data_IF_451709439250
#
_entry.id   IF_451709439250
#
_cell.length_a   1.000
_cell.length_b   1.000
_cell.length_c   1.000
_cell.angle_alpha   90.00
_cell.angle_beta   90.00
_cell.angle_gamma   90.00
#
_symmetry.space_group_name_H-M   'P 1'
#
loop_
_entity.id
_entity.type
_entity.pdbx_description
1 polymer ?
#
# COMPACT_ATOMS: atom_id res chain seq x y z
N UNK A 1 38.99 -4.80 13.08
CA UNK A 1 40.02 -6.18 12.65
C UNK A 1 38.90 -7.27 11.95
N UNK A 2 38.92 -7.83 10.87
CA UNK A 2 39.01 -9.03 10.42
C UNK A 2 38.86 -10.27 11.13
N UNK A 3 38.80 -10.33 12.56
CA UNK A 3 38.59 -11.45 13.31
C UNK A 3 37.97 -11.12 14.99
N UNK A 4 38.21 -11.63 15.98
CA UNK A 4 37.51 -11.72 17.05
C UNK A 4 38.84 -11.25 17.97
N UNK A 5 40.05 -10.96 17.43
CA UNK A 5 40.89 -10.47 18.34
C UNK A 5 40.18 -9.38 19.20
N UNK A 6 40.64 -9.23 20.60
CA UNK A 6 40.47 -7.70 21.10
C UNK A 6 40.83 -5.80 20.12
N UNK A 7 39.60 -5.62 20.74
CA UNK A 7 39.98 -4.54 19.80
C UNK A 7 39.45 -3.16 20.67
N UNK A 8 39.70 -1.71 20.69
CA UNK A 8 39.82 -0.40 21.18
C UNK A 8 37.65 -0.84 21.54
N UNK A 9 37.13 -1.25 20.05
CA UNK A 9 35.92 -0.70 20.11
C UNK A 9 34.77 -1.62 20.94
N UNK A 10 33.99 -0.60 21.90
CA UNK A 10 33.27 -1.77 22.41
C UNK A 10 31.85 -0.95 23.14
N UNK A 11 31.15 -1.18 23.69
CA UNK A 11 29.84 -0.32 24.25
C UNK A 11 29.38 0.88 23.35
N UNK A 12 28.89 -0.12 22.39
CA UNK A 12 28.83 0.82 21.08
C UNK A 12 26.89 0.83 21.21
N UNK A 13 26.15 2.17 20.34
CA UNK A 13 25.14 1.90 20.92
C UNK A 13 24.42 2.78 19.15
N UNK A 14 24.14 1.45 18.27
CA UNK A 14 22.99 2.01 17.26
C UNK A 14 21.77 2.23 17.43
N UNK A 15 20.77 2.85 17.74
CA UNK A 15 19.90 2.95 18.05
C UNK A 15 18.81 4.22 16.95
N UNK A 16 17.61 3.34 17.25
CA UNK A 16 16.68 3.95 17.05
C UNK A 16 16.87 5.03 15.55
N UNK A 17 17.26 3.97 14.89
CA UNK A 17 17.69 4.38 13.08
C UNK A 17 16.61 3.71 12.37
N UNK A 18 15.99 4.94 11.46
CA UNK A 18 15.52 4.25 9.68
C UNK A 18 16.40 4.07 8.93
N UNK A 19 16.71 3.05 8.22
CA UNK A 19 17.49 2.89 7.07
C UNK A 19 16.58 2.11 6.60
N UNK A 20 16.54 2.27 5.20
CA UNK A 20 15.90 2.01 3.88
C UNK A 20 16.67 2.85 2.26
N UNK A 21 16.14 1.45 1.32
CA UNK A 21 16.21 1.82 -0.14
C UNK A 21 18.50 1.53 -0.04
N UNK A 22 19.08 0.97 1.11
CA UNK A 22 20.52 0.40 0.61
C UNK A 22 20.88 -0.85 0.07
N UNK A 23 22.15 -0.79 -0.25
CA UNK A 23 22.58 -2.26 -0.70
C UNK A 23 21.91 -2.34 -2.63
N UNK A 24 21.28 -1.25 -2.71
CA UNK A 24 20.66 -1.35 -4.11
C UNK A 24 21.73 -1.74 -5.26
N UNK A 25 22.99 -2.18 -5.62
CA UNK A 25 24.20 -1.92 -6.35
C UNK A 25 24.59 -2.99 -5.59
N UNK A 26 25.60 -3.14 -4.66
CA UNK A 26 26.61 -3.29 -4.19
C UNK A 26 26.14 -4.31 -2.99
N UNK A 27 27.07 -6.06 -3.38
CA UNK A 27 26.71 -6.68 -2.24
C UNK A 27 27.64 -6.87 -1.13
N UNK A 28 27.17 -7.92 -0.21
CA UNK A 28 27.96 -8.33 1.10
C UNK A 28 27.57 -7.59 1.81
N UNK A 29 26.89 -6.71 2.01
CA UNK A 29 26.18 -5.69 3.22
C UNK A 29 25.03 -5.96 3.74
N UNK A 30 24.55 -4.89 4.35
CA UNK A 30 23.39 -5.19 5.22
C UNK A 30 22.84 -3.33 5.28
N UNK A 31 21.86 -3.38 5.89
CA UNK A 31 20.84 -1.54 6.69
C UNK A 31 22.16 -1.44 7.69
N UNK A 32 22.46 -2.21 8.19
CA UNK A 32 23.44 -2.16 8.80
C UNK A 32 24.63 -3.79 8.93
N UNK A 33 25.81 -3.30 9.28
CA UNK A 33 26.98 -4.04 8.82
C UNK A 33 28.22 -3.63 9.91
N UNK A 34 28.28 -4.87 10.91
CA UNK A 34 29.42 -4.93 11.92
C UNK A 34 30.35 -5.62 11.43
N UNK A 35 31.50 -6.04 11.96
CA UNK A 35 33.03 -6.58 12.15
C UNK A 35 33.33 -6.59 13.28
N UNK A 36 34.35 -7.78 13.82
CA UNK A 36 35.32 -8.11 14.27
C UNK A 36 34.69 -7.69 16.12
N UNK A 37 35.42 -8.03 17.13
CA UNK A 37 34.95 -7.77 18.67
C UNK A 37 34.32 -6.17 18.84
N UNK A 38 33.68 -6.07 19.34
CA UNK A 38 33.15 -5.36 19.96
C UNK A 38 31.91 -5.40 21.43
N UNK A 39 32.96 -5.65 22.62
CA UNK A 39 31.84 -6.42 23.87
C UNK A 39 30.81 -4.98 24.34
N UNK A 40 29.72 -5.28 24.86
CA UNK A 40 29.05 -4.80 25.39
C UNK A 40 28.41 -3.63 24.88
N UNK A 41 28.02 -4.15 23.00
CA UNK A 41 27.56 -3.45 22.19
C UNK A 41 26.03 -3.51 22.05
N UNK A 42 24.94 -2.96 21.45
CA UNK A 42 23.81 -2.77 21.50
C UNK A 42 23.72 -2.13 19.81
N UNK A 43 22.28 -3.26 18.98
CA UNK A 43 22.12 -2.85 18.02
C UNK A 43 19.99 -2.58 17.99
N UNK A 44 19.52 -1.50 18.74
CA UNK A 44 18.32 -1.88 19.33
C UNK A 44 17.30 -0.47 18.76
N UNK A 45 16.22 -1.21 18.08
CA UNK A 45 14.86 -0.54 18.19
C UNK A 45 15.26 0.30 16.99
N UNK A 46 15.83 -0.35 15.97
CA UNK A 46 16.04 0.56 14.28
C UNK A 46 15.41 -0.25 13.56
N UNK A 47 14.50 0.60 12.59
CA UNK A 47 13.88 0.13 11.80
C UNK A 47 14.74 -0.15 10.33
N UNK A 48 14.41 -1.31 9.64
CA UNK A 48 15.18 -1.60 8.09
C UNK A 48 14.31 -2.23 7.55
N UNK A 49 14.18 -1.55 6.71
CA UNK A 49 13.31 -2.18 5.49
C UNK A 49 13.69 -1.79 3.72
N UNK A 50 13.15 -2.96 2.90
CA UNK A 50 13.50 -2.27 1.68
C UNK A 50 15.10 -2.21 1.14
N UNK A 51 15.41 -3.80 1.64
CA UNK A 51 16.60 -3.82 1.20
C UNK A 51 16.96 -5.45 0.01
N UNK A 52 16.65 -4.41 -1.52
CA UNK A 52 16.61 -4.96 -2.25
C UNK A 52 17.62 -6.53 -2.63
N UNK A 53 17.05 -7.69 -3.43
CA UNK A 53 18.63 -8.38 -4.06
C UNK A 53 19.43 -7.45 -4.81
N UNK A 54 20.92 -7.45 -4.30
CA UNK A 54 21.67 -7.08 -5.20
C UNK A 54 22.19 -7.83 -6.50
N UNK A 55 22.84 -7.64 -7.28
CA UNK A 55 23.44 -7.67 -8.50
C UNK A 55 24.65 -8.61 -8.01
N UNK A 56 25.21 -8.71 -7.10
CA UNK A 56 25.91 -9.63 -6.16
C UNK A 56 26.06 -10.66 -5.80
N UNK A 57 27.50 -11.73 -5.31
CA UNK A 57 27.34 -13.14 -5.34
C UNK A 57 26.75 -13.26 -3.89
N UNK A 58 27.38 -12.30 -3.59
CA UNK A 58 26.88 -12.41 -1.57
C UNK A 58 25.14 -12.24 -1.32
N UNK A 59 24.81 -12.71 -0.50
CA UNK A 59 23.17 -11.85 0.13
C UNK A 59 23.77 -10.65 0.45
N UNK A 60 22.52 -9.60 0.35
CA UNK A 60 22.17 -8.07 1.26
C UNK A 60 21.34 -8.89 2.22
N UNK A 61 21.40 -8.55 3.74
CA UNK A 61 20.34 -8.50 4.39
C UNK A 61 19.94 -7.07 5.61
N UNK A 62 18.76 -7.21 5.96
CA UNK A 62 18.26 -6.27 7.24
C UNK A 62 19.91 -5.80 8.11
N UNK A 63 20.38 -6.59 8.81
CA UNK A 63 21.68 -7.01 8.98
C UNK A 63 22.84 -7.73 9.16
N UNK A 64 23.88 -7.32 8.55
CA UNK A 64 24.82 -8.32 8.62
C UNK A 64 26.18 -8.39 9.19
N UNK A 65 26.29 -9.11 9.77
CA UNK A 65 27.27 -9.60 11.17
C UNK A 65 28.18 -10.54 10.65
N UNK A 66 29.41 -9.63 10.16
CA UNK A 66 30.42 -10.41 9.31
C UNK A 66 31.77 -10.80 10.57
N UNK A 67 32.78 -11.39 10.03
CA UNK A 67 33.68 -11.73 10.45
C UNK A 67 34.10 -11.37 12.14
N UNK A 68 34.36 -12.22 12.99
CA UNK A 68 34.73 -11.65 14.09
C UNK A 68 33.70 -10.69 15.03
N UNK A 69 32.34 -10.93 14.55
CA UNK A 69 31.28 -9.60 15.22
C UNK A 69 31.23 -10.22 16.50
N UNK A 70 31.26 -10.00 17.64
CA UNK A 70 31.35 -10.58 19.28
C UNK A 70 30.54 -9.35 20.51
N UNK A 71 30.34 -10.04 20.66
CA UNK A 71 29.84 -9.10 22.04
C UNK A 71 28.26 -7.74 22.03
N UNK A 72 27.36 -8.32 20.70
CA UNK A 72 26.26 -7.55 20.40
C UNK A 72 25.52 -8.33 21.02
N UNK A 73 24.21 -7.28 21.64
CA UNK A 73 22.67 -7.55 21.83
C UNK A 73 22.17 -7.20 20.70
N UNK A 74 22.00 -7.61 19.74
CA UNK A 74 20.48 -7.25 18.99
C UNK A 74 19.43 -7.35 19.11
N UNK A 75 18.48 -5.89 19.50
CA UNK A 75 17.23 -6.27 20.25
C UNK A 75 16.19 -5.04 19.91
N UNK A 76 14.86 -5.20 20.17
CA UNK A 76 13.95 -4.54 20.01
C UNK A 76 14.11 -3.77 18.37
N UNK A 77 14.44 -4.80 17.58
CA UNK A 77 14.68 -4.01 15.94
C UNK A 77 13.51 -4.78 15.23
N UNK A 78 12.92 -3.57 14.24
CA UNK A 78 11.59 -4.31 13.12
C UNK A 78 12.61 -3.92 12.14
N UNK A 79 12.64 -5.25 10.84
CA UNK A 79 13.09 -5.85 9.73
C UNK A 79 12.23 -6.32 8.71
N UNK A 80 11.99 -5.45 7.90
CA UNK A 80 10.86 -5.83 6.78
C UNK A 80 11.37 -5.65 5.58
N UNK A 81 10.62 -6.42 4.55
CA UNK A 81 11.15 -6.59 2.70
C UNK A 81 12.28 -6.39 2.84
N UNK A 82 12.98 -7.55 3.26
CA UNK A 82 14.67 -7.93 2.90
C UNK A 82 14.71 -9.01 2.04
N UNK A 83 15.01 -9.04 1.04
CA UNK A 83 14.89 -10.02 -0.69
C UNK A 83 15.53 -11.37 -0.04
N UNK A 84 16.18 -11.12 1.34
CA UNK A 84 16.96 -12.67 1.81
C UNK A 84 16.40 -12.27 3.50
N UNK A 85 17.26 -13.40 4.12
CA UNK A 85 17.13 -13.38 5.46
C UNK A 85 16.97 -11.68 6.39
N UNK A 86 16.36 -11.45 7.48
CA UNK A 86 16.55 -10.12 7.93
C UNK A 86 18.32 -10.26 8.64
N UNK A 87 18.37 -11.46 8.55
CA UNK A 87 19.28 -10.97 9.97
C UNK A 87 20.65 -12.42 9.24
N UNK A 88 22.08 -11.69 8.93
CA UNK A 88 23.19 -12.44 8.50
C UNK A 88 24.29 -12.83 9.49
N UNK A 89 24.67 -13.98 9.49
CA UNK A 89 26.09 -14.42 10.56
C UNK A 89 26.85 -14.94 9.63
N UNK A 90 28.11 -14.23 9.15
CA UNK A 90 29.36 -14.90 8.75
C UNK A 90 30.42 -14.75 9.27
N UNK A 91 30.89 -15.66 10.15
CA UNK A 91 31.97 -16.02 10.97
C UNK A 91 32.23 -15.31 12.23
N UNK A 92 30.86 -15.24 12.75
CA UNK A 92 30.45 -14.41 13.60
C UNK A 92 30.96 -15.39 15.13
N UNK A 93 31.37 -14.34 16.18
CA UNK A 93 31.26 -15.24 17.57
C UNK A 93 30.40 -14.63 18.52
N UNK A 94 30.16 -14.89 19.64
CA UNK A 94 29.35 -14.71 20.54
C UNK A 94 28.40 -13.45 20.42
N UNK A 95 27.02 -13.78 20.02
CA UNK A 95 25.78 -12.50 20.03
C UNK A 95 24.39 -12.90 20.26
N UNK A 96 24.13 -11.84 20.79
CA UNK A 96 22.20 -12.09 21.49
C UNK A 96 21.53 -11.50 20.87
N UNK A 97 20.51 -12.10 20.10
CA UNK A 97 18.99 -11.71 19.11
C UNK A 97 17.98 -12.18 19.96
N UNK A 98 17.42 -10.86 20.25
CA UNK A 98 16.41 -11.16 21.32
C UNK A 98 15.05 -9.84 21.30
N UNK A 99 13.64 -10.04 21.14
CA UNK A 99 12.68 -9.35 20.79
C UNK A 99 12.75 -8.11 19.67
N UNK A 100 13.33 -8.77 18.56
CA UNK A 100 13.09 -8.28 17.20
C UNK A 100 11.98 -9.23 16.35
N UNK A 101 11.17 -8.17 15.47
CA UNK A 101 10.08 -8.16 14.70
C UNK A 101 10.33 -8.31 13.40
N UNK A 102 10.32 -9.23 12.55
CA UNK A 102 10.64 -9.35 11.58
C UNK A 102 9.65 -10.26 10.60
N UNK A 103 9.36 -9.75 8.73
CA UNK A 103 8.68 -9.98 8.09
C UNK A 103 10.00 -11.15 7.17
N UNK A 104 9.47 -11.90 6.67
CA UNK A 104 10.03 -13.03 5.72
C UNK A 104 9.23 -13.01 4.60
N UNK A 105 10.87 -12.96 3.12
CA UNK A 105 10.48 -12.73 2.33
C UNK A 105 9.67 -13.87 1.81
N UNK A 106 10.03 -15.15 1.61
CA UNK A 106 9.05 -15.99 1.92
C UNK A 106 8.94 -16.92 3.17
N UNK A 107 8.06 -17.68 3.07
CA UNK A 107 7.85 -18.72 4.49
C UNK A 107 8.93 -19.76 4.56
N UNK A 108 9.53 -19.77 3.58
CA UNK A 108 10.84 -20.32 3.65
C UNK A 108 12.19 -19.81 3.68
N UNK A 109 12.41 -18.70 4.01
CA UNK A 109 13.44 -17.88 4.29
C UNK A 109 13.55 -17.78 5.78
N UNK A 110 15.20 -18.37 6.35
CA UNK A 110 15.13 -17.91 7.21
C UNK A 110 15.38 -16.65 8.24
N UNK A 111 14.70 -16.47 9.40
CA UNK A 111 14.98 -15.08 9.59
C UNK A 111 16.37 -14.72 10.30
N UNK A 112 17.26 -15.98 10.53
CA UNK A 112 18.78 -15.83 10.71
C UNK A 112 19.31 -16.58 9.62
N UNK A 113 20.48 -16.04 8.53
CA UNK A 113 21.05 -16.99 7.77
C UNK A 113 22.62 -17.26 8.55
N UNK A 114 22.80 -18.08 8.76
CA UNK A 114 24.41 -18.20 8.96
C UNK A 114 25.50 -19.01 7.95
N UNK A 115 26.24 -18.20 7.52
CA UNK A 115 27.56 -18.22 7.00
C UNK A 115 28.68 -18.97 7.58
N UNK A 116 29.32 -19.94 8.01
CA UNK A 116 30.67 -20.33 8.55
C UNK A 116 30.47 -19.40 9.73
N UNK A 117 29.18 -19.34 10.15
CA UNK A 117 29.30 -19.17 12.08
C UNK A 117 28.38 -20.43 12.80
N UNK A 118 29.39 -20.95 13.48
CA UNK A 118 28.37 -21.71 14.35
C UNK A 118 27.38 -21.41 15.30
N UNK A 119 25.92 -21.86 15.08
CA UNK A 119 24.77 -21.52 15.45
C UNK A 119 24.88 -21.20 17.28
N UNK A 120 25.78 -22.62 17.63
CA UNK A 120 25.69 -22.49 19.21
C UNK A 120 26.89 -20.86 19.68
N UNK A 121 27.53 -20.31 19.24
CA UNK A 121 27.88 -18.46 18.78
C UNK A 121 26.24 -18.01 19.01
N UNK A 122 25.13 -17.82 18.58
CA UNK A 122 24.04 -17.29 18.63
C UNK A 122 23.26 -17.89 19.72
N UNK A 123 22.44 -16.64 20.60
CA UNK A 123 21.37 -17.17 21.35
C UNK A 123 20.39 -16.15 20.84
N UNK A 124 19.32 -16.58 20.35
CA UNK A 124 17.98 -16.52 19.72
C UNK A 124 16.63 -16.58 20.47
N UNK A 125 16.47 -15.53 20.89
CA UNK A 125 15.29 -15.92 22.10
C UNK A 125 14.24 -14.71 21.78
N UNK A 126 12.75 -15.23 22.14
CA UNK A 126 11.76 -13.71 21.80
C UNK A 126 11.42 -13.04 20.53
N UNK A 127 11.71 -13.22 19.62
CA UNK A 127 11.47 -12.54 18.39
C UNK A 127 10.26 -13.36 17.49
N UNK A 128 9.45 -12.31 16.88
CA UNK A 128 8.46 -12.30 16.43
C UNK A 128 8.62 -12.47 14.44
N UNK A 129 7.96 -13.41 13.93
CA UNK A 129 7.71 -13.26 12.60
C UNK A 129 6.24 -12.41 12.70
N UNK A 130 6.53 -11.33 11.67
CA UNK A 130 5.58 -10.20 10.99
C UNK A 130 5.22 -10.52 9.92
N UNK A 131 3.38 -10.85 9.70
CA UNK A 131 2.75 -10.94 8.59
C UNK A 131 3.42 -9.62 7.32
N UNK A 132 3.36 -10.21 6.09
CA UNK A 132 3.84 -8.99 5.04
C UNK A 132 2.90 -7.34 5.13
N UNK A 133 3.62 -6.78 5.11
CA UNK A 133 2.70 -5.44 5.65
C UNK A 133 2.35 -5.27 3.51
N UNK A 134 0.87 -4.62 3.14
CA UNK A 134 0.47 -4.45 2.03
C UNK A 134 1.05 -3.42 1.91
N UNK A 135 1.57 -2.65 0.36
CA UNK A 135 2.17 -1.97 -0.35
C UNK A 135 0.96 -1.57 -1.19
N UNK A 136 0.38 -0.55 -0.41
CA UNK A 136 -0.65 0.13 -1.82
C UNK A 136 0.04 1.30 -2.37
N UNK A 137 -0.53 1.59 -3.66
CA UNK A 137 -1.04 3.21 -4.37
C UNK A 137 -2.14 3.26 -4.68
N UNK A 138 -2.62 4.55 -4.72
CA UNK A 138 -3.39 5.34 -4.92
C UNK A 138 -2.40 6.69 -6.26
N UNK A 139 -3.76 6.45 -7.63
CA UNK A 139 -3.56 7.33 -8.41
C UNK A 139 -4.72 7.52 -9.32
N UNK A 140 -5.07 8.48 -9.14
CA UNK A 140 -5.93 9.67 -9.76
C UNK A 140 -6.10 11.24 -9.55
N UNK A 141 -7.32 11.41 -9.13
CA UNK A 141 -7.35 13.19 -8.83
C UNK A 141 -8.23 13.66 -7.41
N UNK A 142 -8.76 14.61 -7.49
CA UNK A 142 -9.58 14.82 -5.97
C UNK A 142 -10.92 14.01 -5.36
N UNK A 143 -11.05 12.73 -6.34
CA UNK A 143 -11.67 11.84 -5.69
C UNK A 143 -11.11 10.56 -5.11
N UNK A 144 -9.93 10.60 -5.59
CA UNK A 144 -8.56 9.78 -4.86
C UNK A 144 -8.50 10.09 -3.22
N UNK A 145 -8.67 11.69 -3.64
CA UNK A 145 -8.29 11.95 -2.05
C UNK A 145 -9.71 11.99 -1.59
N UNK A 146 -10.36 12.46 -1.90
CA UNK A 146 -11.63 11.85 -0.96
C UNK A 146 -11.92 10.74 -0.35
N UNK A 147 -11.25 9.66 -0.69
CA UNK A 147 -11.11 8.36 -0.93
C UNK A 147 -10.18 8.06 0.86
N UNK A 148 -9.17 9.73 1.23
CA UNK A 148 -8.85 9.68 2.57
C UNK A 148 -7.26 8.55 2.58
N UNK A 149 -6.59 8.61 1.58
CA UNK A 149 -5.61 7.68 1.63
C UNK A 149 -4.43 8.26 2.60
N UNK A 150 -4.18 9.11 3.18
CA UNK A 150 -3.42 8.81 4.17
C UNK A 150 -4.22 8.00 5.96
N UNK A 151 -5.29 7.92 5.36
CA UNK A 151 -5.84 7.56 6.64
C UNK A 151 -6.15 5.43 6.48
N UNK A 152 -5.74 4.94 5.21
CA UNK A 152 -5.65 4.10 5.02
C UNK A 152 -4.66 2.82 6.06
N UNK A 153 -4.71 1.44 5.67
CA UNK A 153 -3.76 1.14 6.95
C UNK A 153 -2.73 0.81 5.77
N UNK A 154 -1.53 0.14 6.48
CA UNK A 154 -0.46 -0.53 5.72
C UNK A 154 0.74 0.78 4.97
N UNK A 155 0.85 0.01 4.20
CA UNK A 155 2.36 1.53 3.53
C UNK A 155 1.46 2.08 2.27
N UNK A 156 1.07 2.88 2.50
CA UNK A 156 0.02 3.81 1.45
C UNK A 156 0.85 4.82 0.70
N UNK A 157 1.58 4.75 -0.58
CA UNK A 157 1.64 5.87 -1.31
C UNK A 157 0.82 6.10 -2.29
N UNK A 158 0.40 7.44 -2.18
CA UNK A 158 -0.22 7.92 -3.43
C UNK A 158 0.36 9.46 -4.54
N UNK A 159 -0.45 9.62 -6.05
CA UNK A 159 -0.34 10.28 -6.65
C UNK A 159 -1.39 11.07 -6.89
N UNK A 160 -2.32 12.32 -6.92
CA UNK A 160 -2.99 12.83 -6.43
C UNK A 160 -2.96 14.08 -7.43
N UNK A 161 -3.50 14.23 -8.69
CA UNK A 161 -3.65 15.43 -9.06
C UNK A 161 -5.31 15.85 -9.79
N UNK A 162 -5.43 17.05 -9.58
CA UNK A 162 -6.87 17.42 -9.00
C UNK A 162 -7.31 17.85 -10.37
N UNK A 163 -8.98 17.37 -11.08
CA UNK A 163 -9.42 17.39 -11.67
C UNK A 163 -8.90 17.44 -13.35
N UNK A 164 -7.83 16.26 -12.95
CA UNK A 164 -6.86 15.87 -14.34
C UNK A 164 -7.79 14.71 -14.56
N UNK A 165 -7.41 14.26 -16.00
CA UNK A 165 -7.51 12.69 -16.35
C UNK A 165 -6.38 11.79 -16.02
N UNK A 166 -6.60 10.49 -15.83
CA UNK A 166 -4.91 9.47 -16.41
C UNK A 166 -4.03 9.77 -17.35
N UNK A 167 -4.57 10.29 -19.01
CA UNK A 167 -3.41 10.38 -19.56
C UNK A 167 -2.81 11.79 -19.23
N UNK A 168 -3.77 12.77 -18.87
CA UNK A 168 -2.51 14.16 -18.29
C UNK A 168 -1.98 13.78 -17.11
N UNK A 169 -2.25 12.84 -16.23
CA UNK A 169 -1.13 12.57 -15.00
C UNK A 169 0.38 11.85 -15.68
N UNK A 170 -0.37 10.64 -15.81
CA UNK A 170 1.06 10.13 -17.02
C UNK A 170 2.26 11.06 -17.69
N UNK A 171 1.39 11.85 -18.92
CA UNK A 171 2.41 12.34 -19.16
C UNK A 171 3.03 13.45 -18.61
N UNK A 172 2.62 14.29 -17.79
CA UNK A 172 2.56 15.20 -16.36
C UNK A 172 2.51 14.75 -15.08
N UNK A 173 3.71 14.14 -14.93
CA UNK A 173 3.63 13.55 -13.47
C UNK A 173 3.81 14.27 -12.55
N UNK A 174 4.65 16.03 -12.74
CA UNK A 174 4.94 16.67 -11.98
C UNK A 174 4.27 17.38 -11.46
N UNK A 175 4.40 17.88 -10.11
CA UNK A 175 3.39 19.20 -9.56
C UNK A 175 1.49 18.57 -8.87
N UNK A 176 1.35 17.14 -8.57
CA UNK A 176 0.36 16.99 -8.56
C UNK A 176 -0.01 17.80 -7.58
N UNK A 177 -1.75 18.40 -7.44
CA UNK A 177 -2.36 18.73 -6.38
C UNK A 177 -2.10 18.57 -4.81
N UNK A 178 -2.03 17.43 -4.83
CA UNK A 178 -1.56 17.45 -3.36
C UNK A 178 0.12 17.32 -2.90
N UNK A 179 0.60 18.21 -2.53
CA UNK A 179 2.11 18.21 -2.76
C UNK A 179 2.87 17.16 -1.70
N UNK A 180 1.76 16.34 -1.01
CA UNK A 180 2.28 15.02 -0.50
C UNK A 180 2.66 13.99 -1.18
N UNK A 181 2.13 13.90 -2.14
CA UNK A 181 2.52 13.06 -3.69
C UNK A 181 3.75 12.39 -3.78
N UNK A 182 3.05 11.14 -3.75
CA UNK A 182 5.03 9.91 -4.23
C UNK A 182 4.44 10.06 -6.02
N UNK A 183 5.15 10.88 -7.03
CA UNK A 183 4.88 10.83 -7.89
C UNK A 183 5.20 9.17 -8.54
N UNK A 184 4.29 8.87 -10.16
CA UNK A 184 4.21 7.75 -10.05
C UNK A 184 5.66 7.35 -10.86
N UNK A 185 6.00 7.51 -11.81
CA UNK A 185 7.77 7.42 -12.53
C UNK A 185 8.63 6.70 -11.25
N UNK A 186 9.05 7.70 -10.26
CA UNK A 186 9.50 7.29 -9.20
C UNK A 186 8.72 6.14 -8.28
N UNK A 187 7.52 6.26 -7.83
CA UNK A 187 6.66 5.21 -6.93
C UNK A 187 7.06 3.94 -7.62
N UNK A 188 6.56 3.59 -9.08
CA UNK A 188 6.16 2.45 -9.53
C UNK A 188 7.76 2.01 -10.12
N UNK A 189 8.55 2.81 -10.53
CA UNK A 189 10.23 2.27 -10.20
C UNK A 189 11.02 1.67 -9.10
N UNK A 190 10.58 2.16 -7.66
CA UNK A 190 11.58 2.22 -6.79
C UNK A 190 10.92 0.74 -6.39
N UNK A 191 9.39 0.36 -6.33
CA UNK A 191 8.21 -0.36 -4.96
C UNK A 191 7.85 -1.64 -6.04
N UNK A 192 7.51 -2.29 -5.63
CA UNK A 192 6.47 -3.36 -6.47
C UNK A 192 5.04 -3.16 -4.91
N UNK A 193 4.22 -3.07 -5.74
CA UNK A 193 3.38 -2.89 -5.13
C UNK A 193 2.14 -4.13 -4.94
N UNK A 194 1.08 -4.13 -4.26
CA UNK A 194 0.54 -5.37 -3.80
C UNK A 194 -0.39 -5.32 -4.50
N UNK A 195 -1.36 -3.44 -4.50
CA UNK A 195 -2.75 -3.34 -4.77
C UNK A 195 -2.08 -1.76 -5.65
N UNK A 196 -2.82 -1.79 -6.53
CA UNK A 196 -2.83 0.00 -6.87
C UNK A 196 -4.29 -0.20 -7.56
N UNK A 197 -4.74 1.19 -6.96
CA UNK A 197 -6.19 2.04 -7.37
C UNK A 197 -5.82 3.09 -8.64
N UNK A 198 -6.17 2.83 -9.37
CA UNK A 198 -6.30 4.02 -10.41
C UNK A 198 -7.74 4.22 -10.41
N UNK A 199 -8.13 5.90 -10.40
CA UNK A 199 -8.81 6.20 -11.00
C UNK A 199 -9.23 7.32 -11.96
N UNK A 200 -10.15 7.13 -13.49
CA UNK A 200 -10.17 7.39 -14.49
C UNK A 200 -11.35 8.85 -13.91
N UNK A 201 -11.42 9.62 -14.62
CA UNK A 201 -11.73 11.12 -14.14
C UNK A 201 -12.23 11.91 -15.50
N UNK A 202 -13.57 12.67 -15.34
CA UNK A 202 -13.51 13.90 -17.21
C UNK A 202 -12.04 14.14 -17.39
N UNK A 203 -12.47 13.72 -19.15
CA UNK A 203 -11.65 14.59 -20.49
C UNK A 203 -10.77 13.73 -21.21
N UNK A 204 -10.27 12.21 -20.48
CA UNK A 204 -10.05 11.09 -20.92
C UNK A 204 -11.26 10.68 -21.99
N UNK A 205 -10.95 9.72 -22.99
CA UNK A 205 -11.68 8.51 -23.40
C UNK A 205 -11.53 7.44 -23.00
N UNK A 206 -12.00 6.37 -23.14
CA UNK A 206 -11.95 4.97 -22.77
C UNK A 206 -11.09 4.05 -23.60
N UNK A 207 -10.69 4.35 -24.72
CA UNK A 207 -9.99 3.56 -25.24
C UNK A 207 -8.17 4.63 -24.58
N UNK A 208 -8.05 5.87 -24.42
CA UNK A 208 -6.68 6.89 -23.77
C UNK A 208 -6.47 5.83 -21.99
N UNK A 209 -7.77 6.20 -21.16
CA UNK A 209 -7.89 5.28 -20.10
C UNK A 209 -7.62 3.70 -19.89
N UNK A 210 -7.81 2.76 -21.32
CA UNK A 210 -7.50 1.45 -21.18
C UNK A 210 -5.88 1.60 -21.76
N UNK A 211 -5.73 2.76 -22.18
CA UNK A 211 -3.99 2.61 -22.61
C UNK A 211 -3.14 3.06 -21.63
N UNK A 212 -3.63 3.75 -20.92
CA UNK A 212 -2.72 4.73 -19.62
C UNK A 212 -2.84 3.74 -19.04
N UNK A 213 -3.67 3.15 -18.51
CA UNK A 213 -3.13 1.92 -17.22
C UNK A 213 -2.63 1.00 -17.81
N UNK A 214 -2.59 0.03 -18.99
CA UNK A 214 -1.70 -0.87 -19.69
C UNK A 214 -0.89 -0.60 -18.92
N UNK A 215 -0.12 0.52 -19.37
CA UNK A 215 0.67 0.82 -18.85
C UNK A 215 2.29 1.08 -18.26
N UNK A 216 1.06 1.27 -17.25
CA UNK A 216 1.01 0.99 -15.57
C UNK A 216 1.06 -1.03 -15.12
N UNK A 217 -0.11 -1.46 -15.41
CA UNK A 217 0.16 -2.60 -15.62
C UNK A 217 1.82 -3.32 -16.62
N UNK A 218 2.05 -3.15 -16.98
CA UNK A 218 3.45 -3.74 -17.81
C UNK A 218 4.31 -3.38 -16.96
N UNK A 219 4.38 -2.77 -15.77
CA UNK A 219 5.61 -2.22 -14.62
C UNK A 219 5.26 -2.69 -13.51
N UNK A 220 3.73 -3.55 -13.31
CA UNK A 220 3.70 -3.59 -12.14
C UNK A 220 2.11 -4.83 -12.04
N UNK A 221 2.63 -5.72 -13.03
CA UNK A 221 2.08 -7.00 -13.45
C UNK A 221 1.24 -8.10 -12.16
N UNK A 222 2.23 -8.08 -11.09
CA UNK A 222 1.92 -8.77 -9.55
C UNK A 222 0.51 -7.70 -8.63
N UNK A 223 0.28 -6.78 -9.12
CA UNK A 223 -0.41 -5.93 -8.35
C UNK A 223 -1.62 -6.27 -8.74
N UNK A 224 -2.58 -6.01 -7.45
CA UNK A 224 -4.36 -6.59 -7.78
C UNK A 224 -4.42 -5.28 -7.84
N UNK A 225 -5.32 -4.61 -8.93
CA UNK A 225 -5.85 -3.27 -9.63
C UNK A 225 -7.17 -3.19 -9.56
N UNK A 226 -7.34 -2.11 -8.76
CA UNK A 226 -8.75 -1.66 -8.00
C UNK A 226 -8.96 -0.37 -9.01
N UNK A 227 -9.93 -0.14 -9.84
CA UNK A 227 -10.90 0.18 -10.56
C UNK A 227 -11.82 1.36 -9.43
N UNK A 228 -11.17 2.35 -8.95
CA UNK A 228 -11.91 2.96 -8.29
C UNK A 228 -13.22 4.27 -9.18
N UNK A 229 -13.91 4.10 -8.69
CA UNK A 229 -15.38 4.39 -9.81
C UNK A 229 -15.35 6.10 -9.86
N UNK A 230 -14.81 6.67 -8.77
CA UNK A 230 -15.51 7.63 -8.58
C UNK A 230 -16.58 8.13 -8.44
N UNK A 231 -17.41 8.75 -8.63
CA UNK A 231 -18.57 9.29 -8.56
C UNK A 231 -18.76 11.31 -9.49
N UNK A 232 -19.77 10.64 -10.18
CA UNK A 232 -20.55 12.15 -11.03
C UNK A 232 -20.91 13.85 -9.64
N UNK A 233 -21.01 14.63 -10.44
CA UNK A 233 -21.43 15.69 -9.51
C UNK A 233 -23.01 15.38 -8.57
N UNK A 234 -23.28 15.82 -7.91
CA UNK A 234 -24.28 15.48 -7.44
C UNK A 234 -25.80 15.88 -8.40
N UNK A 235 -26.00 17.17 -8.86
CA UNK A 235 -26.51 17.50 -9.60
C UNK A 235 -27.19 16.65 -11.09
N UNK A 236 -25.81 15.82 -11.53
CA UNK A 236 -26.12 15.04 -12.46
C UNK A 236 -25.97 13.60 -12.41
N UNK A 237 -26.03 13.00 -10.88
CA UNK A 237 -25.94 11.93 -10.56
C UNK A 237 -26.51 10.92 -10.62
N UNK A 238 -27.76 11.00 -10.83
CA UNK A 238 -28.59 9.68 -11.48
C UNK A 238 -28.78 9.83 -13.18
N UNK A 239 -28.65 11.17 -13.71
CA UNK A 239 -28.33 10.59 -15.34
C UNK A 239 -27.23 10.52 -15.84
N UNK A 240 -26.21 10.52 -15.01
CA UNK A 240 -24.73 9.70 -15.42
C UNK A 240 -25.29 8.31 -15.13
N UNK A 241 -24.90 8.21 -14.05
CA UNK A 241 -25.47 6.72 -13.57
C UNK A 241 -26.17 5.84 -14.53
N UNK A 242 -27.51 6.47 -14.95
CA UNK A 242 -27.93 5.55 -15.94
C UNK A 242 -27.72 5.45 -17.45
N UNK A 243 -26.70 6.60 -17.68
CA UNK A 243 -26.77 6.14 -19.10
C UNK A 243 -26.31 5.29 -19.66
N UNK A 244 -26.92 4.70 -20.51
CA UNK A 244 -26.59 2.86 -21.49
C UNK A 244 -25.36 3.65 -22.91
N UNK A 245 -25.46 4.88 -22.88
CA UNK A 245 -24.75 5.73 -24.39
C UNK A 245 -23.13 4.47 -24.26
N UNK A 246 -22.73 3.77 -25.59
CA UNK A 246 -21.39 3.47 -25.55
C UNK A 246 -20.31 4.64 -25.01
N UNK A 247 -20.05 3.86 -24.03
CA UNK A 247 -18.86 4.47 -23.35
C UNK A 247 -17.77 5.14 -24.32
N UNK A 248 -17.49 6.29 -25.00
CA UNK A 248 -16.55 6.58 -25.65
C UNK A 248 -15.55 7.40 -24.83
N UNK A 249 -16.22 8.37 -24.08
CA UNK A 249 -15.73 9.13 -22.90
C UNK A 249 -15.81 9.28 -21.51
N UNK A 250 -15.05 9.51 -21.13
CA UNK A 250 -15.08 9.36 -19.45
C UNK A 250 -16.31 9.59 -18.79
N UNK A 251 -17.00 8.67 -18.14
CA UNK A 251 -18.04 9.24 -17.32
C UNK A 251 -17.95 8.10 -16.11
N UNK A 252 -18.05 8.46 -14.65
CA UNK A 252 -18.90 7.49 -13.97
C UNK A 252 -20.04 6.94 -13.62
N UNK A 253 -20.33 6.40 -15.22
CA UNK A 253 -21.39 5.42 -15.53
C UNK A 253 -21.03 3.54 -15.05
N UNK A 254 -21.41 2.95 -14.63
CA UNK A 254 -21.53 1.38 -14.14
C UNK A 254 -21.08 0.86 -16.53
N UNK A 255 -21.28 1.16 -17.05
CA UNK A 255 -21.28 1.05 -18.10
C UNK A 255 -20.01 1.22 -19.25
N UNK A 256 -19.20 2.81 -18.20
CA UNK A 256 -17.84 2.87 -18.48
C UNK A 256 -17.22 1.74 -17.82
N UNK A 257 -17.40 1.48 -16.89
CA UNK A 257 -16.48 0.82 -15.88
C UNK A 257 -16.29 -0.52 -16.19
N UNK A 258 -17.10 -0.96 -16.31
CA UNK A 258 -17.82 -2.60 -17.01
C UNK A 258 -16.75 -2.50 -18.17
N UNK A 259 -17.01 -1.80 -19.10
CA UNK A 259 -16.19 -1.76 -20.19
C UNK A 259 -14.71 -1.60 -20.53
N UNK A 260 -13.89 -0.54 -19.41
CA UNK A 260 -12.80 -0.05 -19.29
C UNK A 260 -12.32 -1.85 -18.49
N UNK A 261 -13.07 -2.30 -17.22
CA UNK A 261 -12.66 -3.36 -16.98
C UNK A 261 -12.73 -4.44 -17.79
N UNK A 262 -13.48 -4.58 -18.80
CA UNK A 262 -13.67 -6.04 -19.43
C UNK A 262 -12.57 -6.00 -20.53
N UNK A 263 -12.13 -4.49 -20.77
CA UNK A 263 -10.99 -4.31 -21.88
C UNK A 263 -9.31 -4.55 -21.43
N UNK A 264 -9.53 -4.31 -20.07
CA UNK A 264 -8.11 -4.63 -19.31
C UNK A 264 -8.24 -6.41 -18.93
N UNK A 265 -9.53 -6.71 -18.61
CA UNK A 265 -9.31 -8.55 -18.43
C UNK A 265 -8.95 -8.71 -19.64
N UNK A 266 -9.56 -8.23 -20.58
CA UNK A 266 -8.88 -9.37 -22.25
C UNK A 266 -7.57 -9.02 -22.39
N UNK A 267 -7.01 -8.03 -22.24
CA UNK A 267 -5.68 -7.78 -22.37
C UNK A 267 -4.83 -8.03 -21.25
N UNK A 268 -4.71 -8.54 -20.28
CA UNK A 268 -4.37 -8.97 -18.98
C UNK A 268 -5.18 -10.00 -18.20
N UNK A 269 -5.16 -11.20 -19.12
CA UNK A 269 -5.78 -11.88 -18.03
C UNK A 269 -5.42 -12.78 -16.75
N UNK A 270 -4.67 -12.16 -16.77
CA UNK A 270 -4.01 -13.49 -15.08
C UNK A 270 -3.50 -11.57 -14.03
N UNK A 271 -4.39 -10.71 -14.72
CA UNK A 271 -4.26 -9.65 -13.56
C UNK A 271 -5.60 -9.35 -12.80
N UNK A 272 -5.76 -9.56 -11.59
CA UNK A 272 -6.52 -9.48 -10.89
C UNK A 272 -7.14 -8.04 -10.86
N UNK A 273 -8.46 -7.90 -11.34
CA UNK A 273 -8.92 -6.40 -11.14
C UNK A 273 -10.16 -6.61 -10.55
N UNK A 274 -10.70 -5.33 -9.26
CA UNK A 274 -11.63 -5.34 -8.17
C UNK A 274 -12.26 -3.79 -8.57
N UNK A 275 -13.14 -3.21 -8.20
CA UNK A 275 -14.14 -1.88 -7.65
C UNK A 275 -14.64 -1.32 -7.09
N UNK A 276 -13.88 -0.69 -6.37
CA UNK A 276 -14.74 0.16 -5.00
C UNK A 276 -16.52 1.04 -5.53
N UNK A 277 -16.78 0.93 -6.68
CA UNK A 277 -18.28 1.09 -6.91
C UNK A 277 -19.12 2.60 -6.42
N UNK A 278 -18.34 3.26 -6.17
CA UNK A 278 -18.75 4.54 -5.13
C UNK A 278 -19.92 5.25 -5.96
N UNK A 279 -19.45 5.30 -7.26
CA UNK A 279 -20.52 5.88 -7.93
C UNK A 279 -21.63 5.35 -7.40
N UNK A 280 -22.17 3.74 -7.43
CA UNK A 280 -23.55 2.84 -7.35
C UNK A 280 -23.67 3.36 -5.75
N UNK A 281 -22.94 3.36 -4.87
CA UNK A 281 -23.25 3.81 -3.33
C UNK A 281 -24.18 5.23 -3.47
N UNK A 282 -23.22 6.41 -3.92
CA UNK A 282 -24.29 7.12 -3.44
C UNK A 282 -25.85 7.05 -4.85
N UNK A 283 -25.99 6.68 -5.95
CA UNK A 283 -27.25 6.12 -6.64
C UNK A 283 -28.13 5.51 -5.53
N UNK A 284 -27.80 4.31 -4.88
CA UNK A 284 -28.51 3.69 -4.35
C UNK A 284 -28.85 4.64 -2.67
N UNK A 285 -27.91 5.12 -2.29
CA UNK A 285 -28.59 6.12 -1.35
C UNK A 285 -29.44 7.04 -1.71
N UNK A 286 -29.19 8.00 -2.79
CA UNK A 286 -30.09 8.49 -3.39
C UNK A 286 -31.35 7.86 -3.99
N UNK A 287 -32.08 6.73 -3.88
CA UNK A 287 -32.54 6.21 -4.20
C UNK A 287 -33.33 5.75 -3.04
N UNK A 288 -32.91 5.16 -1.39
CA UNK A 288 -33.07 5.67 -0.46
C UNK A 288 -34.00 6.77 0.14
N UNK A 289 -33.26 8.19 0.01
CA UNK A 289 -33.24 9.29 0.19
C UNK A 289 -35.21 9.63 -0.83
N UNK A 290 -34.99 9.14 -2.24
CA UNK A 290 -36.39 9.84 -3.11
C UNK A 290 -37.65 8.52 -2.27
N UNK A 291 -37.36 7.40 -1.69
CA UNK A 291 -38.12 6.36 -1.08
C UNK A 291 -38.79 6.63 0.37
N UNK A 292 -37.90 8.20 0.78
CA UNK A 292 -37.69 7.98 2.30
C UNK A 292 -37.52 7.77 3.25
N UNK A 293 -36.70 6.52 2.66
CA UNK A 293 -35.77 5.27 3.82
C UNK A 293 -34.56 6.11 4.32
N UNK A 294 -33.90 7.62 4.17
CA UNK A 294 -33.42 7.85 4.43
C UNK A 294 -33.43 9.68 5.58
N UNK A 295 -32.52 9.78 6.50
CA UNK A 295 -32.89 10.42 6.73
C UNK A 295 -31.88 11.86 6.34
N UNK A 296 -31.57 11.98 5.45
CA UNK A 296 -30.67 12.85 4.26
C UNK A 296 -32.38 13.59 3.60
N UNK A 297 -31.72 15.17 3.53
CA UNK A 297 -33.32 15.72 2.78
C UNK A 297 -32.85 15.26 1.18
N UNK A 298 -31.65 15.93 0.92
CA UNK A 298 -30.91 15.20 -0.69
C UNK A 298 -29.94 14.60 -0.30
N UNK A 299 -29.10 13.93 -1.67
CA UNK A 299 -28.21 13.42 -1.74
C UNK A 299 -26.87 14.72 -1.90
N UNK A 300 -27.27 15.77 -1.89
CA UNK A 300 -26.18 16.90 -2.02
C UNK A 300 -25.53 17.12 -0.56
N UNK A 301 -26.53 16.15 0.90
CA UNK A 301 -26.06 16.56 1.96
C UNK A 301 -25.02 15.64 2.04
N UNK A 302 -24.46 15.26 1.68
CA UNK A 302 -22.82 14.04 1.49
C UNK A 302 -21.60 14.75 1.07
N UNK A 303 -21.97 15.59 0.33
CA UNK A 303 -20.97 16.65 -0.41
C UNK A 303 -20.68 17.93 -0.15
N UNK A 304 -19.57 18.35 -0.21
CA UNK A 304 -19.10 19.64 0.33
C UNK A 304 -19.53 20.45 -0.96
N UNK A 305 -19.45 20.11 -2.25
CA UNK A 305 -19.53 21.07 -3.29
C UNK A 305 -20.42 20.40 -4.17
N UNK A 306 -20.19 20.57 -5.72
CA UNK A 306 -21.14 20.10 -6.20
C UNK A 306 -20.34 18.02 -7.01
N UNK A 307 -19.12 18.18 -6.29
CA UNK A 307 -18.53 17.00 -6.97
C UNK A 307 -17.74 16.53 -5.62
N UNK A 308 -16.96 17.02 -4.72
CA UNK A 308 -16.33 16.61 -3.84
C UNK A 308 -17.38 16.20 -2.45
N UNK A 309 -17.02 15.35 -1.40
CA UNK A 309 -17.21 14.54 -0.52
C UNK A 309 -17.48 15.87 0.71
N UNK A 310 -18.30 15.81 1.61
CA UNK A 310 -17.95 16.19 3.09
C UNK A 310 -17.20 15.29 4.16
N UNK A 311 -16.74 15.94 4.99
CA UNK A 311 -15.58 15.77 5.84
C UNK A 311 -16.81 14.22 6.72
N UNK A 312 -18.01 14.38 6.61
CA UNK A 312 -18.78 13.12 7.55
C UNK A 312 -18.87 11.98 6.66
N UNK A 313 -20.51 12.28 6.45
CA UNK A 313 -21.30 10.68 5.78
C UNK A 313 -20.51 10.50 4.48
N UNK A 314 -20.38 11.29 3.30
CA UNK A 314 -19.82 11.11 2.31
C UNK A 314 -18.64 10.84 1.88
N UNK A 315 -17.05 11.29 2.94
CA UNK A 315 -16.05 10.95 3.13
C UNK A 315 -16.10 9.13 3.83
N UNK A 316 -17.03 9.15 4.81
CA UNK A 316 -16.89 8.03 5.29
C UNK A 316 -17.21 6.67 4.63
N UNK A 317 -18.58 7.00 3.57
CA UNK A 317 -18.94 5.93 2.57
C UNK A 317 -18.17 5.86 1.68
N UNK A 318 -17.33 6.70 1.05
CA UNK A 318 -15.97 6.26 0.31
C UNK A 318 -14.79 5.81 0.67
N UNK A 319 -14.42 6.36 1.82
CA UNK A 319 -13.12 5.71 2.39
C UNK A 319 -13.37 4.46 2.86
N UNK A 320 -14.53 3.97 3.73
CA UNK A 320 -14.96 2.46 3.99
C UNK A 320 -14.84 1.81 2.81
N UNK A 321 -15.72 1.98 1.28
CA UNK A 321 -15.96 1.43 0.03
C UNK A 321 -14.02 0.92 -0.47
N UNK A 322 -13.32 1.95 0.15
CA UNK A 322 -12.15 1.95 -0.57
C UNK A 322 -11.34 0.90 0.50
N UNK A 323 -11.46 0.85 1.40
CA UNK A 323 -11.07 -0.21 2.53
C UNK A 323 -11.16 -1.90 2.46
N UNK A 324 -12.77 -1.18 2.55
CA UNK A 324 -13.04 -2.67 1.88
C UNK A 324 -13.03 -3.40 0.73
N UNK A 325 -12.55 -2.45 -0.15
CA UNK A 325 -11.86 -2.73 -1.40
C UNK A 325 -10.53 -3.59 -1.37
N UNK A 326 -9.75 -2.81 -0.75
CA UNK A 326 -8.46 -3.25 -0.04
C UNK A 326 -8.19 -4.35 0.56
N UNK A 327 -9.46 -4.70 1.33
CA UNK A 327 -9.79 -5.90 2.73
C UNK A 327 -9.12 -5.25 3.71
N UNK A 328 -9.45 -4.00 4.08
CA UNK A 328 -9.29 -3.50 5.64
C UNK A 328 -10.60 -3.17 6.38
N UNK A 329 -10.43 -3.25 7.34
CA UNK A 329 -11.47 -3.24 8.16
C UNK A 329 -12.15 -2.01 8.17
N UNK A 330 -13.17 -1.78 7.80
CA UNK A 330 -13.91 -0.52 7.95
C UNK A 330 -13.58 0.79 9.42
N UNK A 331 -13.85 1.99 9.41
CA UNK A 331 -13.43 2.33 10.61
C UNK A 331 -14.20 3.60 11.12
N UNK A 332 -14.91 4.37 11.83
CA UNK A 332 -15.78 5.34 12.06
C UNK A 332 -15.13 6.58 13.13
N UNK A 333 -13.95 6.39 13.28
CA UNK A 333 -13.26 7.46 13.72
C UNK A 333 -12.85 8.40 12.33
N UNK A 334 -12.48 10.05 12.87
CA UNK A 334 -11.99 10.91 11.78
C UNK A 334 -12.67 11.58 10.98
N UNK A 335 -13.92 11.34 11.22
CA UNK A 335 -14.93 11.78 10.19
C UNK A 335 -16.31 13.17 11.05
N UNK A 336 -16.31 13.86 10.10
CA UNK A 336 -17.24 14.63 11.27
C UNK A 336 -18.32 13.97 11.72
N UNK A 337 -19.28 14.43 13.00
CA UNK A 337 -20.17 13.37 13.45
C UNK A 337 -21.53 13.25 12.71
N UNK A 338 -22.22 12.58 12.35
CA UNK A 338 -23.25 12.53 11.82
C UNK A 338 -24.25 11.14 12.69
N UNK A 339 -25.66 11.50 12.44
CA UNK A 339 -26.31 10.94 13.26
C UNK A 339 -26.51 9.31 13.65
N UNK A 340 -26.79 8.97 14.28
CA UNK A 340 -26.17 6.96 14.55
C UNK A 340 -27.24 6.20 13.14
N UNK A 341 -28.46 6.95 13.02
CA UNK A 341 -29.67 6.24 12.19
C UNK A 341 -28.96 6.14 10.46
N UNK A 342 -28.46 7.41 10.52
CA UNK A 342 -27.39 7.68 8.97
C UNK A 342 -26.18 6.99 8.84
N UNK A 343 -25.47 6.46 10.11
CA UNK A 343 -24.66 5.59 10.15
C UNK A 343 -24.65 4.28 9.73
N UNK A 344 -26.26 4.04 10.48
CA UNK A 344 -26.27 2.48 10.28
C UNK A 344 -27.05 2.39 8.61
N UNK A 345 -27.59 3.03 8.13
CA UNK A 345 -27.76 3.10 6.47
C UNK A 345 -26.98 2.95 5.97
N UNK A 346 -25.62 3.71 5.95
CA UNK A 346 -24.33 3.66 5.23
C UNK A 346 -23.03 2.47 5.23
N UNK A 347 -23.57 2.19 6.81
CA UNK A 347 -23.17 0.14 6.97
C UNK A 347 -24.36 -0.37 6.40
N UNK A 348 -24.96 -0.79 6.05
CA UNK A 348 -26.29 -1.61 5.13
C UNK A 348 -25.77 -1.12 3.62
N UNK A 349 -25.46 -0.16 3.44
CA UNK A 349 -25.33 -0.14 2.15
C UNK A 349 -23.99 -0.58 1.57
N UNK A 350 -22.64 -0.33 2.10
CA UNK A 350 -21.61 -1.13 2.16
C UNK A 350 -21.49 -2.66 2.60
N UNK A 351 -22.35 -3.03 3.41
CA UNK A 351 -22.75 -4.32 3.68
C UNK A 351 -23.12 -5.43 2.61
N UNK A 352 -24.13 -4.51 1.88
CA UNK A 352 -24.96 -4.91 0.15
C UNK A 352 -23.87 -4.66 -0.52
N UNK A 353 -23.15 -4.13 -0.86
CA UNK A 353 -21.73 -3.51 -1.89
C UNK A 353 -21.23 -5.15 -1.85
N UNK A 354 -20.89 -5.91 -0.72
CA UNK A 354 -19.48 -6.86 -0.79
C UNK A 354 -20.49 -7.94 -1.36
N UNK A 355 -21.49 -7.66 -2.04
CA UNK A 355 -22.15 -8.76 -3.17
C UNK A 355 -21.72 -8.21 -4.60
N UNK A 356 -21.58 -7.02 -4.19
CA UNK A 356 -21.46 -6.55 -6.42
C UNK A 356 -20.42 -7.02 -6.80
N UNK A 357 -20.77 -7.37 -8.21
CA UNK A 357 -19.21 -7.71 -9.19
C UNK A 357 -17.73 -7.22 -9.02
N UNK A 358 -17.03 -7.88 -8.45
CA UNK A 358 -15.69 -7.24 -8.19
C UNK A 358 -15.54 -6.74 -6.66
N UNK A 359 -16.65 -6.53 -6.04
CA UNK A 359 -16.21 -5.08 -4.86
C UNK A 359 -15.47 -5.90 -4.02
N UNK A 360 -15.46 -6.85 -3.96
CA UNK A 360 -14.83 -8.33 -2.61
C UNK A 360 -13.43 -7.81 -2.50
N UNK A 361 -12.66 -8.03 -0.81
CA UNK A 361 -11.57 -7.76 -0.62
C UNK A 361 -10.55 -8.25 -1.55
N UNK A 362 -9.48 -7.45 -1.70
CA UNK A 362 -8.10 -8.00 -2.74
C UNK A 362 -7.40 -9.25 -1.45
N UNK A 363 -7.43 -9.98 -1.98
CA UNK A 363 -6.70 -11.19 -1.04
C UNK A 363 -5.47 -11.37 -1.59
N UNK A 364 -5.00 -10.79 -1.19
CA UNK A 364 -3.37 -11.03 -1.28
C UNK A 364 -3.31 -12.53 -0.44
N UNK A 365 -2.42 -13.95 -1.12
CA UNK A 365 -1.64 -14.74 -0.29
C UNK A 365 -0.89 -14.37 0.76
N UNK A 366 -0.63 -14.97 1.61
CA UNK A 366 -0.87 -16.32 2.05
C UNK A 366 -1.72 -16.82 3.53
N UNK A 367 -2.80 -17.80 3.01
CA UNK A 367 -3.03 -18.98 4.00
C UNK A 367 -2.13 -19.83 4.20
#
# INVERSE_FOLDING_TARGET
MWNDSETPAAANVIRNNRIAFVMQTLSDGGGIYTLGRQPDSFLEGNNIHDVPLNAGRAESNGMFLDEGTTGFTIRGNTIRRIDRSPIRFHKSGKNKVVNNRWELATPETPPVRFNNTPESNITIEANEVLEPQLQIYLIGNSLTWDALPPRLAESVDWHVDCGKSLPYIYDHPESPCVGSSRIWPDALASKEYDVISVQPHYGSTLQEDVDTISKWIEVQQQAVWILHTGWARSATLNDEYLSESDPVKMSHSPAYFEDLRSRLEEKFPEVEFRTTHCMRLLYELDQNIQQGASNLESIEDVYRDAIHMNAGPGSYLMHNAMRETIGQERIDRGFEQFDAELKNELDMLLDERANWPAAGPVVTGQQ
#
